data_IF_299195770937
#
_entry.id   IF_299195770937
#
_cell.length_a   1.000
_cell.length_b   1.000
_cell.length_c   1.000
_cell.angle_alpha   90.00
_cell.angle_beta   90.00
_cell.angle_gamma   90.00
#
_symmetry.space_group_name_H-M   'P 1'
#
loop_
_entity.id
_entity.type
_entity.pdbx_description
1 polymer ?
#
# COMPACT_ATOMS: atom_id res chain seq x y z
N UNK A 1 -1.84 -3.30 -35.30
CA UNK A 1 -3.04 -2.44 -35.19
C UNK A 1 -3.25 -2.39 -33.71
N UNK A 2 -3.88 -3.27 -32.82
CA UNK A 2 -4.45 -2.99 -31.40
C UNK A 2 -3.33 -2.93 -30.55
N UNK A 3 -2.06 -3.90 -30.29
CA UNK A 3 -1.36 -3.58 -29.62
C UNK A 3 -0.64 -2.49 -29.96
N UNK A 4 -0.07 -1.99 -31.56
CA UNK A 4 0.20 -0.37 -31.69
C UNK A 4 -0.64 0.61 -30.64
N UNK A 5 -1.83 0.49 -31.07
CA UNK A 5 -2.84 1.46 -30.48
C UNK A 5 -2.46 1.44 -28.63
N UNK A 6 -2.71 0.33 -28.25
CA UNK A 6 -2.16 0.30 -26.81
C UNK A 6 -0.59 1.12 -26.18
N UNK A 7 0.40 0.72 -27.18
CA UNK A 7 1.82 1.43 -27.01
C UNK A 7 1.84 2.95 -27.25
N UNK A 8 1.11 3.22 -28.29
CA UNK A 8 1.09 4.39 -28.28
C UNK A 8 0.32 5.70 -27.09
N UNK A 9 -0.58 4.68 -26.87
CA UNK A 9 -1.48 5.62 -25.78
C UNK A 9 -0.60 5.42 -24.60
N UNK A 10 0.27 4.30 -23.84
CA UNK A 10 0.73 4.40 -23.12
C UNK A 10 2.34 5.17 -23.18
N UNK A 11 2.72 4.99 -24.31
CA UNK A 11 3.70 6.46 -24.54
C UNK A 11 3.20 7.89 -24.20
N UNK A 12 2.10 8.14 -24.90
CA UNK A 12 1.31 9.14 -25.15
C UNK A 12 0.95 9.88 -23.10
N UNK A 13 0.92 8.65 -22.59
CA UNK A 13 0.34 8.95 -20.75
C UNK A 13 1.83 8.91 -20.11
N UNK A 14 2.80 8.65 -20.37
CA UNK A 14 3.92 8.52 -20.00
C UNK A 14 4.50 10.10 -20.67
N UNK A 15 4.54 10.65 -21.60
CA UNK A 15 4.74 11.91 -21.69
C UNK A 15 3.72 12.95 -20.90
N UNK A 16 2.76 12.60 -21.02
CA UNK A 16 2.25 13.38 -19.65
C UNK A 16 1.86 13.59 -18.65
N UNK A 17 2.39 12.37 -18.05
CA UNK A 17 2.18 12.34 -16.46
C UNK A 17 3.39 12.77 -15.54
N UNK A 18 4.20 13.56 -16.44
CA UNK A 18 4.94 14.96 -15.70
C UNK A 18 4.08 16.24 -15.18
N UNK A 19 3.00 16.12 -16.58
CA UNK A 19 2.27 17.57 -16.44
C UNK A 19 1.00 17.56 -15.73
N UNK A 20 0.61 15.88 -15.62
CA UNK A 20 -0.90 15.91 -15.04
C UNK A 20 -0.17 15.73 -13.32
N UNK A 21 0.95 15.05 -13.19
CA UNK A 21 1.15 14.22 -11.31
C UNK A 21 1.98 16.00 -11.41
N UNK A 22 2.36 16.81 -11.84
CA UNK A 22 3.15 17.96 -11.53
C UNK A 22 2.58 18.66 -9.76
N UNK A 23 3.45 18.64 -9.10
CA UNK A 23 3.19 19.03 -7.61
C UNK A 23 2.00 18.30 -6.87
N UNK A 24 1.74 17.29 -7.46
CA UNK A 24 0.43 16.36 -6.79
C UNK A 24 0.48 15.28 -5.51
N UNK A 25 2.07 15.34 -5.33
CA UNK A 25 2.29 14.92 -4.24
C UNK A 25 3.56 15.86 -3.68
N UNK A 26 4.05 17.13 -3.82
CA UNK A 26 4.45 18.20 -3.16
C UNK A 26 5.23 18.16 -1.75
N UNK A 27 6.06 17.86 -1.50
CA UNK A 27 6.22 17.75 -0.25
C UNK A 27 5.70 16.70 1.08
N UNK A 28 5.20 15.08 0.03
CA UNK A 28 4.56 14.62 0.64
C UNK A 28 5.99 13.48 0.25
N UNK A 29 5.89 12.76 1.52
CA UNK A 29 6.69 11.11 2.17
C UNK A 29 5.64 10.08 1.35
N UNK A 30 6.34 9.04 0.94
CA UNK A 30 5.84 7.63 0.40
C UNK A 30 6.29 6.81 1.00
N UNK A 31 5.98 5.99 1.79
CA UNK A 31 6.54 3.97 1.94
C UNK A 31 5.82 3.33 1.24
N UNK A 32 6.69 2.59 0.91
CA UNK A 32 6.24 1.48 -0.55
C UNK A 32 6.10 0.22 0.55
N UNK A 33 5.06 -0.62 0.72
CA UNK A 33 4.89 -2.23 0.90
C UNK A 33 4.89 -3.09 -0.08
N UNK A 34 5.67 -3.83 -0.40
CA UNK A 34 5.19 -4.94 -1.25
C UNK A 34 4.91 -6.17 -0.79
N UNK A 35 3.69 -6.96 -1.14
CA UNK A 35 3.59 -8.32 -1.27
C UNK A 35 4.62 -9.49 -1.97
N UNK A 36 5.10 -10.70 -1.37
CA UNK A 36 5.90 -11.71 -1.56
C UNK A 36 5.68 -11.78 -3.35
N UNK A 37 4.12 -11.61 -4.07
CA UNK A 37 3.94 -11.92 -5.24
C UNK A 37 3.80 -10.67 -6.45
N UNK A 38 4.51 -9.13 -5.47
CA UNK A 38 4.77 -8.24 -6.01
C UNK A 38 5.40 -7.78 -7.02
N UNK A 39 5.61 -7.46 -8.06
CA UNK A 39 6.69 -7.61 -9.45
C UNK A 39 7.46 -6.14 -9.13
N UNK A 40 8.91 -5.97 -9.47
CA UNK A 40 9.86 -4.81 -9.40
C UNK A 40 9.44 -3.72 -9.84
N UNK A 41 9.03 -4.33 -11.24
CA UNK A 41 8.61 -2.98 -12.08
C UNK A 41 7.61 -2.15 -11.88
N UNK A 42 6.74 -2.52 -11.17
CA UNK A 42 5.26 -1.64 -10.81
C UNK A 42 5.82 -0.76 -9.73
N UNK A 43 6.98 -1.45 -8.30
CA UNK A 43 7.35 -0.86 -7.55
C UNK A 43 8.56 0.43 -7.77
N UNK A 44 9.36 0.09 -9.29
CA UNK A 44 9.72 1.05 -9.65
C UNK A 44 9.27 2.09 -10.23
N UNK A 45 8.23 1.47 -11.30
CA UNK A 45 6.82 2.65 -11.96
C UNK A 45 6.65 3.34 -10.86
N UNK A 46 6.23 3.10 -9.86
CA UNK A 46 5.19 3.63 -9.10
C UNK A 46 6.41 4.80 -7.98
N UNK A 47 7.76 4.58 -7.60
CA UNK A 47 8.75 5.26 -7.25
C UNK A 47 8.94 6.40 -8.52
N UNK A 48 9.26 6.37 -9.43
CA UNK A 48 9.29 7.31 -10.42
C UNK A 48 8.59 8.40 -10.47
N UNK A 49 7.15 7.50 -10.45
CA UNK A 49 5.72 8.63 -10.87
C UNK A 49 6.03 9.39 -9.33
N UNK A 50 6.30 8.62 -8.27
CA UNK A 50 6.11 9.39 -7.03
C UNK A 50 6.96 10.92 -6.72
N UNK A 51 8.26 10.69 -7.77
CA UNK A 51 9.47 11.36 -7.70
C UNK A 51 8.67 12.76 -8.58
N UNK A 52 8.27 11.97 -9.71
CA UNK A 52 7.72 13.35 -10.56
C UNK A 52 6.39 14.08 -9.94
N UNK A 53 5.69 13.65 -9.65
CA UNK A 53 4.87 13.94 -8.46
C UNK A 53 4.91 15.08 -7.86
N UNK A 54 6.55 15.33 -7.18
CA UNK A 54 6.81 16.49 -6.56
C UNK A 54 7.15 15.23 -4.63
N UNK A 55 6.91 14.12 -4.73
CA UNK A 55 6.98 13.52 -3.36
C UNK A 55 8.76 12.70 -2.99
N UNK A 56 8.69 12.14 -2.13
CA UNK A 56 9.83 11.36 -1.68
C UNK A 56 8.80 10.19 -1.56
N UNK A 57 10.07 9.01 -1.74
CA UNK A 57 10.07 7.47 -1.79
C UNK A 57 10.77 7.32 -0.49
N UNK A 58 10.49 6.95 0.73
CA UNK A 58 11.29 6.97 2.50
C UNK A 58 11.59 5.77 2.43
N UNK A 59 11.16 4.21 1.58
CA UNK A 59 11.82 3.58 1.14
C UNK A 59 10.86 2.21 1.32
N UNK A 60 11.04 0.94 1.14
CA UNK A 60 10.11 -0.09 0.31
C UNK A 60 10.06 -1.45 1.07
N UNK A 61 8.90 -1.63 2.50
CA UNK A 61 9.24 -2.85 3.26
C UNK A 61 8.49 -3.75 2.34
N UNK A 62 9.41 -4.94 2.28
CA UNK A 62 8.81 -6.34 1.80
C UNK A 62 8.05 -7.05 3.11
N UNK A 63 6.71 -7.57 2.67
CA UNK A 63 5.83 -8.31 3.36
C UNK A 63 6.47 -10.16 2.90
N UNK A 64 6.71 -10.77 4.17
CA UNK A 64 6.99 -11.87 3.78
C UNK A 64 6.09 -13.23 3.21
N UNK A 65 5.95 -14.12 3.26
CA UNK A 65 5.36 -15.22 2.73
C UNK A 65 4.67 -15.70 4.28
N UNK A 66 6.10 -15.62 4.84
CA UNK A 66 5.14 -15.37 6.73
C UNK A 66 3.81 -14.73 7.35
N UNK A 67 4.45 -13.58 6.75
CA UNK A 67 3.64 -12.26 7.31
C UNK A 67 1.86 -12.68 6.10
N UNK A 68 1.73 -12.95 5.34
CA UNK A 68 0.65 -12.96 4.57
C UNK A 68 0.02 -14.65 4.91
N UNK A 69 0.71 -15.72 5.22
CA UNK A 69 0.19 -16.86 5.60
C UNK A 69 -0.45 -16.96 6.60
N UNK A 70 -1.58 -17.68 6.89
CA UNK A 70 -2.58 -17.90 7.67
C UNK A 70 -1.93 -18.45 9.12
N UNK A 71 -0.94 -19.50 8.60
CA UNK A 71 -0.22 -20.70 9.50
C UNK A 71 0.97 -20.03 10.61
N UNK A 72 1.14 -18.40 10.50
CA UNK A 72 2.25 -17.78 11.42
C UNK A 72 1.06 -16.81 12.20
N UNK A 73 -0.25 -16.60 12.08
CA UNK A 73 -1.09 -15.44 12.66
C UNK A 73 -1.17 -15.33 14.13
N UNK A 74 -0.91 -16.65 15.05
CA UNK A 74 -0.34 -16.30 15.80
C UNK A 74 0.89 -15.72 16.61
N UNK A 75 1.46 -16.35 15.78
CA UNK A 75 3.17 -15.84 15.55
C UNK A 75 3.39 -14.03 15.37
N UNK A 76 2.53 -13.77 14.98
CA UNK A 76 2.45 -12.25 14.52
C UNK A 76 1.69 -11.74 15.51
N UNK A 77 1.07 -12.27 15.66
CA UNK A 77 0.02 -11.46 16.83
C UNK A 77 0.65 -11.34 18.08
N UNK A 78 1.38 -12.63 18.58
CA UNK A 78 2.74 -12.37 19.73
C UNK A 78 3.58 -11.30 19.72
N UNK A 79 4.29 -11.37 18.24
CA UNK A 79 5.28 -10.11 18.11
C UNK A 79 4.59 -9.20 18.28
N UNK A 80 3.59 -8.60 17.78
CA UNK A 80 2.61 -7.32 17.64
C UNK A 80 2.18 -6.96 19.15
N UNK A 81 1.25 -7.75 20.04
CA UNK A 81 1.65 -7.76 21.07
C UNK A 81 2.79 -7.85 22.26
N UNK A 82 3.74 -7.98 21.67
CA UNK A 82 5.31 -7.57 22.75
C UNK A 82 5.23 -6.14 22.88
N UNK A 83 6.04 -5.83 24.18
CA UNK A 83 6.51 -4.48 24.34
C UNK A 83 7.47 -3.27 22.86
N UNK A 84 6.83 -3.67 21.68
CA UNK A 84 7.80 -3.04 20.50
C UNK A 84 6.48 -1.92 20.04
N UNK A 85 5.75 -1.85 21.02
CA UNK A 85 4.76 -0.82 20.11
C UNK A 85 5.54 0.58 20.98
N UNK A 86 5.47 1.48 19.88
CA UNK A 86 5.74 2.63 20.47
C UNK A 86 5.71 3.60 21.52
N UNK A 87 6.32 4.56 22.32
CA UNK A 87 5.77 5.03 23.36
C UNK A 87 4.29 5.43 23.78
N UNK A 88 4.11 6.08 24.33
CA UNK A 88 2.51 6.70 23.99
C UNK A 88 1.66 6.45 23.15
N UNK A 89 1.66 5.11 21.96
CA UNK A 89 0.91 4.62 21.20
C UNK A 89 0.07 3.85 21.74
N UNK A 90 -0.97 3.21 21.07
CA UNK A 90 -1.76 1.83 21.78
C UNK A 90 -2.24 1.16 20.12
N UNK A 91 -2.30 -0.05 20.21
CA UNK A 91 -2.38 -0.77 18.89
C UNK A 91 -4.52 -0.50 19.02
N UNK A 92 -4.77 -0.51 17.88
CA UNK A 92 -6.19 -0.82 17.56
C UNK A 92 -7.29 -1.48 17.79
N UNK A 93 -8.39 -1.31 18.85
CA UNK A 93 -8.91 -2.14 19.42
C UNK A 93 -10.17 -2.56 17.56
N UNK A 94 -10.05 -1.74 16.77
CA UNK A 94 -10.90 -2.19 16.01
C UNK A 94 -11.41 -3.78 15.09
N UNK A 95 -10.40 -4.13 15.18
CA UNK A 95 -9.93 -5.62 14.73
C UNK A 95 -9.08 -6.55 15.46
N UNK A 96 -8.86 -7.38 15.66
CA UNK A 96 -8.05 -8.50 15.87
C UNK A 96 -7.42 -9.52 15.09
N UNK A 97 -7.59 -9.68 13.89
CA UNK A 97 -7.08 -9.84 12.80
C UNK A 97 -5.49 -9.85 12.87
N UNK A 98 -4.81 -10.40 12.50
CA UNK A 98 -3.36 -10.30 12.53
C UNK A 98 -2.49 -9.79 11.36
N UNK A 99 -3.47 -9.49 10.03
CA UNK A 99 -3.03 -8.60 9.15
C UNK A 99 -3.16 -7.20 9.50
N UNK A 100 -4.37 -7.19 10.03
CA UNK A 100 -4.97 -5.70 10.98
C UNK A 100 -3.80 -5.36 11.55
N UNK A 101 -3.41 -6.07 12.56
CA UNK A 101 -2.94 -6.04 13.69
C UNK A 101 -1.13 -5.64 13.12
N UNK A 102 -0.89 -6.11 12.44
CA UNK A 102 0.75 -5.97 11.65
C UNK A 102 0.76 -4.41 10.41
N UNK A 103 -0.36 -4.09 9.55
CA UNK A 103 -0.63 -3.36 9.50
C UNK A 103 -1.02 -1.84 10.73
N UNK A 104 -1.68 -2.22 11.47
CA UNK A 104 -1.67 -0.77 12.34
C UNK A 104 -0.38 -0.53 13.39
N UNK A 105 0.53 -1.74 13.68
CA UNK A 105 1.69 -1.68 14.51
C UNK A 105 2.41 -1.03 13.23
N UNK A 106 2.63 -1.36 12.25
CA UNK A 106 3.92 -0.74 11.15
C UNK A 106 3.28 0.94 10.88
N UNK A 107 1.30 1.18 10.92
CA UNK A 107 1.44 2.57 10.61
C UNK A 107 1.77 3.61 11.46
N UNK A 108 1.75 2.85 12.83
CA UNK A 108 2.01 3.91 14.09
C UNK A 108 3.77 3.93 13.51
N UNK A 109 4.77 3.10 13.38
CA UNK A 109 5.70 3.24 13.35
C UNK A 109 6.24 4.00 12.71
N UNK A 110 5.49 4.09 11.14
CA UNK A 110 5.99 4.31 9.66
C UNK A 110 5.17 5.86 8.82
N UNK A 111 3.98 6.25 9.64
CA UNK A 111 3.32 7.07 9.37
C UNK A 111 2.73 8.10 10.26
N UNK A 112 3.05 9.57 9.20
CA UNK A 112 3.11 10.81 10.33
C UNK A 112 1.67 10.56 10.01
N UNK A 113 1.07 11.06 11.21
CA UNK A 113 -0.38 11.19 11.58
C UNK A 113 -0.91 12.13 10.74
N UNK A 114 -2.11 12.13 10.36
CA UNK A 114 -3.06 13.64 9.69
C UNK A 114 -3.88 14.60 11.20
N UNK A 115 -3.49 14.36 12.17
CA UNK A 115 -3.83 15.18 13.16
C UNK A 115 -1.96 15.68 13.72
N UNK A 116 -1.81 16.86 13.66
CA UNK A 116 -0.78 17.78 13.53
C UNK A 116 -0.21 17.67 15.74
N UNK A 117 -1.14 17.13 15.87
CA UNK A 117 -0.54 17.28 17.71
C UNK A 117 -0.54 15.43 17.83
N UNK A 118 -0.53 14.91 17.61
CA UNK A 118 -0.30 13.26 17.10
C UNK A 118 1.65 13.28 17.08
N UNK A 119 2.61 13.42 18.47
CA UNK A 119 3.98 13.44 17.96
C UNK A 119 4.49 12.25 17.01
N UNK A 120 5.06 12.48 15.95
CA UNK A 120 5.87 11.12 15.01
C UNK A 120 6.43 10.04 15.88
N UNK A 121 6.61 9.19 15.81
CA UNK A 121 7.21 8.14 16.56
C UNK A 121 8.71 8.27 16.24
N UNK A 122 9.42 8.09 17.25
CA UNK A 122 11.06 8.91 16.80
C UNK A 122 11.50 7.75 16.25
N UNK A 123 12.70 7.84 15.85
CA UNK A 123 13.72 7.12 14.68
C UNK A 123 14.12 5.85 15.50
N UNK A 124 14.42 5.70 17.05
CA UNK A 124 15.01 4.62 17.59
C UNK A 124 13.70 3.45 18.01
N UNK A 125 12.85 4.44 17.73
CA UNK A 125 11.36 3.21 18.51
C UNK A 125 10.83 2.86 16.87
N UNK A 126 11.13 3.31 15.92
CA UNK A 126 10.92 2.76 14.49
C UNK A 126 11.96 1.67 14.17
N UNK A 127 12.80 1.66 14.56
CA UNK A 127 14.32 0.51 14.07
C UNK A 127 13.66 -0.19 15.12
N UNK A 128 13.45 -0.20 15.99
CA UNK A 128 13.33 -1.41 17.06
C UNK A 128 12.11 -2.15 16.42
N UNK A 129 10.70 -1.72 16.16
CA UNK A 129 9.63 -1.86 15.70
C UNK A 129 9.98 -3.17 14.16
N UNK A 130 11.01 -2.07 12.99
CA UNK A 130 11.25 -3.29 12.11
C UNK A 130 12.20 -4.20 12.03
N UNK A 131 13.34 -3.96 13.08
CA UNK A 131 14.07 -4.69 13.17
C UNK A 131 13.39 -6.57 14.14
N UNK A 132 12.54 -5.89 14.90
CA UNK A 132 11.50 -7.51 15.49
C UNK A 132 11.02 -8.19 14.83
N UNK A 133 10.48 -6.90 13.83
CA UNK A 133 9.58 -7.62 12.48
C UNK A 133 10.45 -8.75 11.16
N UNK A 134 11.54 -7.64 11.34
CA UNK A 134 12.81 -9.17 10.40
C UNK A 134 12.92 -9.95 11.00
N UNK A 135 13.60 -9.80 12.49
CA UNK A 135 14.35 -10.56 13.03
C UNK A 135 13.21 -12.06 13.20
N UNK A 136 12.26 -11.45 13.25
CA UNK A 136 10.91 -13.01 13.44
C UNK A 136 10.38 -13.31 12.17
N UNK A 137 11.21 -12.94 10.55
CA UNK A 137 10.94 -13.20 9.54
C UNK A 137 9.45 -12.72 8.69
N UNK A 138 8.53 -11.80 9.39
CA UNK A 138 7.88 -10.83 8.94
C UNK A 138 7.71 -10.33 7.95
N UNK A 139 8.80 -9.23 7.82
CA UNK A 139 9.06 -8.22 6.83
C UNK A 139 10.63 -8.22 6.31
N UNK A 140 11.11 -7.78 5.64
CA UNK A 140 12.12 -7.36 4.43
C UNK A 140 12.60 -5.70 4.49
N UNK A 141 13.66 -5.16 4.44
CA UNK A 141 13.98 -4.49 3.80
C UNK A 141 15.72 -4.06 3.63
N UNK A 142 15.93 -2.89 2.51
CA UNK A 142 17.24 -3.15 2.30
C UNK A 142 18.30 -2.46 3.80
N UNK A 143 18.98 -2.04 2.99
CA UNK A 143 20.05 -1.86 3.94
C UNK A 143 20.16 -0.03 4.35
N UNK A 144 19.23 0.57 3.47
CA UNK A 144 18.86 2.01 3.95
C UNK A 144 17.79 1.85 5.04
N UNK A 145 17.83 2.77 5.98
CA UNK A 145 16.97 3.08 7.03
C UNK A 145 15.61 3.67 6.13
N UNK A 146 14.36 3.08 6.70
CA UNK A 146 13.54 3.79 6.70
C UNK A 146 12.65 4.94 7.00
N UNK A 147 12.19 6.15 6.32
CA UNK A 147 11.81 7.04 7.68
C UNK A 147 10.27 7.45 7.07
N UNK A 148 10.20 7.82 8.29
CA UNK A 148 9.02 8.46 8.33
C UNK A 148 7.76 8.96 7.00
N UNK A 149 6.74 8.53 6.68
CA UNK A 149 5.97 9.02 5.48
C UNK A 149 5.28 9.09 5.87
N UNK A 150 4.14 10.27 5.00
CA UNK A 150 2.95 10.62 5.33
C UNK A 150 1.42 9.77 4.56
N UNK A 151 2.03 9.06 3.79
CA UNK A 151 1.18 7.95 2.90
C UNK A 151 1.91 6.84 2.73
N UNK A 152 1.31 5.92 2.42
CA UNK A 152 1.59 4.55 1.62
C UNK A 152 1.16 4.09 0.57
N UNK A 153 1.74 3.01 -0.24
CA UNK A 153 1.35 2.19 -1.08
C UNK A 153 1.32 1.06 -0.71
N UNK A 154 0.21 0.02 -0.88
CA UNK A 154 0.73 -1.34 -0.64
C UNK A 154 0.54 -1.93 -2.43
N UNK A 155 1.36 -2.77 -2.59
CA UNK A 155 1.44 -3.12 -3.83
C UNK A 155 1.54 -4.67 -3.57
N UNK A 156 0.58 -5.58 -4.72
CA UNK A 156 0.34 -7.05 -4.98
C UNK A 156 0.30 -6.72 -6.40
N UNK A 157 0.60 -8.65 -6.90
CA UNK A 157 0.70 -9.19 -8.09
C UNK A 157 -0.89 -9.15 -8.55
N UNK A 158 -0.86 -9.50 -9.61
CA UNK A 158 -2.51 -10.37 -9.86
C UNK A 158 -3.32 -10.81 -9.15
N UNK A 159 -4.29 -12.18 -10.57
CA UNK A 159 -4.67 -12.98 -9.39
C UNK A 159 -4.02 -14.05 -8.65
N UNK A 160 -4.38 -14.31 -7.56
CA UNK A 160 -4.14 -14.85 -6.94
C UNK A 160 -4.68 -16.75 -6.91
N UNK A 161 -4.05 -17.96 -7.15
CA UNK A 161 -4.41 -18.90 -7.24
C UNK A 161 -5.29 -19.59 -6.02
N UNK A 162 -5.88 -21.02 -6.28
CA UNK A 162 -7.19 -21.19 -5.58
C UNK A 162 -6.44 -21.92 -4.08
N UNK A 163 -5.09 -21.86 -4.16
CA UNK A 163 -3.99 -22.73 -3.17
C UNK A 163 -3.33 -21.38 -2.28
N UNK A 164 -3.49 -20.02 -2.77
CA UNK A 164 -3.27 -19.10 -1.88
C UNK A 164 -4.25 -19.01 -0.35
N UNK A 165 -4.94 -19.08 -0.27
CA UNK A 165 -6.20 -19.35 0.76
C UNK A 165 -6.41 -18.09 1.59
N UNK A 166 -6.08 -17.34 2.50
CA UNK A 166 -6.32 -15.97 3.25
C UNK A 166 -5.36 -14.68 2.47
N UNK A 167 -4.53 -15.09 1.89
CA UNK A 167 -3.07 -14.13 1.30
C UNK A 167 -3.88 -12.80 1.23
N UNK A 168 -4.57 -12.88 -0.24
CA UNK A 168 -5.26 -11.94 -0.21
C UNK A 168 -6.49 -11.11 0.94
N UNK A 169 -7.13 -11.67 1.93
CA UNK A 169 -7.00 -11.44 2.87
C UNK A 169 -6.70 -10.41 3.51
N UNK A 170 -5.55 -11.15 3.94
CA UNK A 170 -4.56 -10.83 5.32
C UNK A 170 -3.90 -9.43 4.26
N UNK A 171 -3.40 -9.40 3.09
CA UNK A 171 -3.25 -8.20 2.62
C UNK A 171 -3.75 -6.65 2.53
N UNK A 172 -5.31 -7.35 2.32
CA UNK A 172 -6.60 -6.30 2.47
C UNK A 172 -6.66 -5.48 4.02
N UNK A 173 -6.46 -6.59 4.88
CA UNK A 173 -6.54 -5.81 6.50
C UNK A 173 -5.38 -5.13 6.72
N UNK A 174 -4.03 -6.05 6.10
CA UNK A 174 -2.99 -4.98 6.34
C UNK A 174 -2.95 -3.55 5.58
N UNK A 175 -3.44 -3.14 5.14
CA UNK A 175 -3.61 -1.88 4.03
C UNK A 175 -5.05 -1.60 4.91
N UNK A 176 -6.16 -1.83 5.51
CA UNK A 176 -6.94 -1.08 6.66
C UNK A 176 -6.17 -0.80 7.89
N UNK A 177 -5.38 -1.53 8.38
CA UNK A 177 -4.54 -0.91 9.19
C UNK A 177 -3.45 -0.53 9.23
N UNK A 178 -3.00 0.02 8.36
CA UNK A 178 -2.29 1.34 7.62
C UNK A 178 -3.40 2.53 7.75
N UNK A 179 -4.33 2.57 7.02
CA UNK A 179 -4.89 3.43 6.96
C UNK A 179 -5.34 4.22 7.86
N UNK A 180 -5.49 3.85 8.70
CA UNK A 180 -5.65 4.68 10.06
C UNK A 180 -4.83 5.80 10.46
N UNK A 181 -3.19 5.82 10.16
CA UNK A 181 -2.81 6.36 10.94
C UNK A 181 -1.65 7.29 9.66
N UNK A 182 -2.00 7.02 8.24
CA UNK A 182 -1.15 8.58 7.51
C UNK A 182 -2.51 9.02 7.09
N UNK A 183 -2.31 9.50 5.88
CA UNK A 183 -3.29 10.70 5.59
C UNK A 183 -3.55 10.24 3.92
N UNK A 184 -3.31 8.91 3.89
CA UNK A 184 -3.93 8.02 2.82
C UNK A 184 -2.90 6.92 2.38
N UNK A 185 -3.81 5.93 2.39
CA UNK A 185 -3.40 4.17 1.89
C UNK A 185 -3.89 3.96 0.27
N UNK A 186 -3.10 3.53 -0.62
CA UNK A 186 -3.91 2.88 -1.57
C UNK A 186 -3.20 1.71 -2.12
N UNK A 187 -4.39 0.61 -2.37
CA UNK A 187 -4.02 -1.14 -2.61
C UNK A 187 -4.15 -1.07 -3.76
N UNK A 188 -2.73 -1.29 -4.68
CA UNK A 188 -2.48 -1.17 -6.08
C UNK A 188 -2.17 -2.98 -6.78
N UNK A 189 -2.49 -3.37 -7.19
CA UNK A 189 -2.77 -4.54 -7.84
C UNK A 189 -2.60 -4.58 -9.57
N UNK A 190 -1.93 -5.65 -10.10
CA UNK A 190 -1.82 -5.66 -11.25
C UNK A 190 -3.42 -6.43 -12.13
N UNK A 191 -3.49 -6.33 -13.51
CA UNK A 191 -4.55 -6.90 -14.09
C UNK A 191 -5.02 -8.20 -13.32
N UNK A 192 -6.21 -8.57 -13.62
CA UNK A 192 -6.93 -9.48 -12.78
C UNK A 192 -6.72 -9.76 -11.11
N UNK A 193 -6.35 -8.80 -10.60
CA UNK A 193 -6.14 -8.73 -8.93
C UNK A 193 -7.67 -8.24 -8.61
N UNK A 194 -8.80 -7.86 -9.42
CA UNK A 194 -10.35 -7.50 -8.92
C UNK A 194 -10.95 -8.81 -8.81
N UNK A 195 -10.11 -10.00 -9.24
CA UNK A 195 -10.49 -11.28 -9.13
C UNK A 195 -10.47 -12.29 -7.88
N UNK A 196 -11.33 -13.49 -7.20
CA UNK A 196 -11.45 -14.21 -6.52
C UNK A 196 -10.85 -13.55 -5.29
N UNK A 197 -9.70 -14.55 -4.62
CA UNK A 197 -9.52 -14.18 -3.29
C UNK A 197 -8.48 -13.37 -3.31
N UNK A 198 -8.07 -12.35 -4.42
CA UNK A 198 -6.61 -11.47 -4.51
C UNK A 198 -7.27 -10.44 -3.47
N UNK A 199 -5.97 -9.94 -2.85
CA UNK A 199 -6.24 -8.21 -1.95
C UNK A 199 -7.05 -7.32 -2.64
N UNK A 200 -7.46 -6.91 -3.96
CA UNK A 200 -8.03 -5.72 -4.38
C UNK A 200 -9.71 -6.13 -4.20
N UNK A 201 -9.87 -7.59 -4.39
CA UNK A 201 -10.86 -7.91 -4.62
C UNK A 201 -11.61 -8.00 -3.19
N UNK A 202 -10.88 -9.01 -2.80
CA UNK A 202 -11.26 -8.70 -1.12
C UNK A 202 -11.63 -7.30 -0.37
N UNK A 203 -10.68 -6.18 -0.81
CA UNK A 203 -10.84 -5.19 -0.09
C UNK A 203 -12.21 -4.45 -0.79
N UNK A 204 -12.65 -5.05 -2.14
CA UNK A 204 -13.73 -3.87 -2.95
C UNK A 204 -15.14 -4.43 -2.08
N UNK A 205 -15.01 -6.19 -2.13
CA UNK A 205 -16.39 -6.65 -1.49
C UNK A 205 -16.16 -6.72 0.18
N UNK A 206 -15.63 -5.75 0.21
CA UNK A 206 -15.81 -5.63 2.03
C UNK A 206 -16.31 -4.35 2.13
N UNK A 207 -17.32 -4.17 2.47
CA UNK A 207 -17.22 -2.58 3.00
C UNK A 207 -16.56 -1.53 3.84
N UNK A 208 -16.30 -2.01 4.97
CA UNK A 208 -15.25 -1.77 6.28
C UNK A 208 -13.88 -1.19 5.56
N UNK A 209 -13.40 -2.44 4.68
CA UNK A 209 -12.54 -2.62 3.87
C UNK A 209 -12.28 -1.39 3.08
N UNK A 210 -13.28 -1.53 2.27
CA UNK A 210 -13.64 -0.42 0.72
C UNK A 210 -13.47 1.44 1.25
N UNK A 211 -13.96 1.21 2.22
CA UNK A 211 -14.10 2.54 3.34
C UNK A 211 -12.85 3.45 3.82
N UNK A 212 -12.04 2.15 4.25
CA UNK A 212 -10.40 2.70 4.84
C UNK A 212 -9.50 2.97 3.43
N UNK A 213 -9.47 2.10 2.40
CA UNK A 213 -8.42 1.97 1.43
C UNK A 213 -9.09 2.15 -0.12
N UNK A 214 -8.44 3.09 -0.95
CA UNK A 214 -8.16 3.24 -2.09
C UNK A 214 -7.94 2.11 -3.01
N UNK A 215 -8.16 1.34 -3.74
CA UNK A 215 -7.76 0.46 -4.90
C UNK A 215 -7.61 0.91 -6.10
N UNK A 216 -6.24 0.18 -6.29
CA UNK A 216 -6.64 0.23 -8.11
C UNK A 216 -5.89 -1.12 -8.58
N UNK A 217 -6.30 -1.68 -9.71
CA UNK A 217 -6.38 -3.02 -10.17
C UNK A 217 -5.83 -3.25 -11.35
N UNK A 218 -4.32 -2.23 -12.08
CA UNK A 218 -3.85 -2.54 -13.62
C UNK A 218 -2.76 -1.44 -13.25
N UNK A 219 -2.15 -2.01 -12.10
CA UNK A 219 -0.55 -0.67 -12.08
C UNK A 219 0.39 -1.51 -12.76
N UNK A 220 0.30 -2.85 -13.72
CA UNK A 220 0.95 -2.84 -14.32
C UNK A 220 0.70 -2.42 -16.22
N UNK A 221 -0.06 -1.10 -16.23
CA UNK A 221 -0.41 0.05 -17.24
C UNK A 221 0.22 1.01 -16.74
N UNK A 222 0.88 1.87 -17.73
CA UNK A 222 1.47 3.45 -17.04
C UNK A 222 0.10 4.01 -16.96
N UNK A 223 -1.15 4.19 -17.07
CA UNK A 223 -2.48 4.56 -17.01
C UNK A 223 -2.85 4.68 -15.59
N UNK A 224 -2.75 2.68 -15.09
CA UNK A 224 -2.95 2.53 -13.67
C UNK A 224 -1.80 3.20 -12.92
N UNK A 225 -0.71 3.23 -13.06
CA UNK A 225 0.75 3.66 -12.22
C UNK A 225 0.15 5.26 -12.16
N UNK A 226 0.00 6.15 -13.29
CA UNK A 226 -0.77 7.50 -13.08
C UNK A 226 -1.77 7.34 -11.87
N UNK A 227 -3.02 6.86 -12.48
CA UNK A 227 -3.83 6.77 -11.73
C UNK A 227 -3.87 6.26 -9.75
N UNK A 228 -2.73 5.16 -9.59
CA UNK A 228 -2.21 4.96 -8.45
C UNK A 228 -1.66 6.29 -7.64
N UNK A 229 -0.86 7.25 -7.91
CA UNK A 229 -0.64 7.88 -7.73
C UNK A 229 -1.86 9.27 -7.53
N UNK A 230 -2.40 9.40 -8.39
CA UNK A 230 -3.46 10.47 -8.40
C UNK A 230 -4.11 10.19 -7.04
N UNK A 231 -4.85 9.22 -7.30
CA UNK A 231 -5.16 8.35 -5.97
C UNK A 231 -5.08 8.75 -4.76
N UNK A 232 -3.75 8.52 -4.28
CA UNK A 232 -2.81 9.13 -3.17
C UNK A 232 -2.94 10.34 -3.19
N UNK A 233 -2.66 11.10 -4.01
CA UNK A 233 -2.74 12.79 -4.17
C UNK A 233 -4.52 13.36 -3.59
N UNK A 234 -4.92 12.41 -4.16
CA UNK A 234 -6.49 12.70 -3.32
C UNK A 234 -6.61 12.55 -1.90
N UNK A 235 -6.46 11.46 -1.62
CA UNK A 235 -6.24 10.80 -0.33
C UNK A 235 -6.01 11.94 0.67
N UNK A 236 -4.46 11.77 -0.01
CA UNK A 236 -3.30 13.18 0.96
C UNK A 236 -4.24 14.80 0.90
N UNK A 237 -5.16 14.78 0.03
CA UNK A 237 -6.13 16.24 -0.18
C UNK A 237 -7.49 16.03 0.76
N UNK A 238 -7.79 14.89 1.41
CA UNK A 238 -9.16 14.90 2.20
C UNK A 238 -9.78 14.23 1.24
N UNK A 239 -9.91 13.92 0.26
CA UNK A 239 -10.81 12.58 -0.46
C UNK A 239 -10.73 11.43 0.70
N UNK A 240 -12.81 11.19 -0.10
CA UNK A 240 -12.42 9.39 0.53
C UNK A 240 -12.18 8.61 0.09
N UNK A 241 -11.85 6.93 0.19
CA UNK A 241 -11.33 6.13 -0.42
C UNK A 241 -12.03 5.88 -1.46
N UNK A 242 -11.87 5.47 -2.75
CA UNK A 242 -12.14 5.59 -3.71
C UNK A 242 -11.81 3.64 -4.73
N UNK A 243 -12.37 3.54 -5.77
CA UNK A 243 -12.00 1.94 -6.64
C UNK A 243 -11.82 2.34 -8.30
N UNK A 244 -10.39 2.51 -8.25
CA UNK A 244 -10.41 2.98 -9.53
C UNK A 244 -9.56 1.23 -10.25
N UNK A 245 -9.44 1.24 -11.84
CA UNK A 245 -8.88 0.60 -12.28
C UNK A 245 -10.32 -0.10 -13.43
N UNK A 246 -10.32 -1.18 -14.05
CA UNK A 246 -11.04 -1.62 -15.29
C UNK A 246 -11.22 -3.39 -14.44
N UNK A 247 -11.05 -3.60 -13.38
CA UNK A 247 -11.57 -5.03 -12.67
C UNK A 247 -12.93 -4.28 -12.04
N UNK A 248 -13.46 -5.95 -11.66
CA UNK A 248 -14.56 -5.55 -11.04
C UNK A 248 -14.71 -4.70 -9.78
N UNK A 249 -15.83 -4.28 -9.43
CA UNK A 249 -15.98 -3.04 -8.34
C UNK A 249 -15.43 -1.88 -8.35
N UNK A 250 -14.71 -1.70 -10.01
CA UNK A 250 -13.94 -0.31 -9.75
C UNK A 250 -15.02 0.50 -10.08
N UNK A 251 -15.17 1.77 -9.79
CA UNK A 251 -16.51 2.81 -9.30
C UNK A 251 -15.89 4.30 -10.36
N UNK A 252 -14.66 4.44 -10.52
CA UNK A 252 -14.04 4.91 -11.48
C UNK A 252 -13.05 4.47 -12.71
N UNK A 253 -12.77 5.03 -13.64
CA UNK A 253 -12.10 4.60 -14.58
C UNK A 253 -10.23 5.47 -14.44
N UNK A 254 -9.38 4.69 -14.52
CA UNK A 254 -8.06 4.78 -14.71
C UNK A 254 -8.00 6.31 -15.75
N UNK A 255 -6.76 6.96 -15.82
CA UNK A 255 -6.27 7.82 -17.13
C UNK A 255 -7.27 7.23 -18.11
N UNK A 256 -7.14 7.73 -19.18
CA UNK A 256 -7.79 6.93 -20.69
C UNK A 256 -6.48 6.53 -21.29
N UNK A 257 -7.02 5.01 -21.47
CA UNK A 257 -6.03 4.42 -22.20
C UNK A 257 -6.34 4.34 -23.44
#
# INVERSE_FOLDING_TARGET
>A
ALNEKLSAAGDFDAQMAPRILRDSLANKSVVIFRTPDAADDDIDGLTRLVTQAGGTVTGTVGLTQEFVDANSAEKLLSVVNSPIVPAGAQLSTASVDQGFKGGDLLGISLLNHKDPKVAPVDDSQRDTVLAALRDTGFITYGAQRIAAADTAFVVTGGPLGSDAGNQGATVARFAAGLAGHGSGTVLVGRDGSATGTSAVAVTRSDAALKNAVSTVDDVNSESGRITSVLALSALVNGATPDQFGIGQGATSVTVSQ
#
